data_IF_042561474972
#
_entry.id   IF_042561474972
#
_cell.length_a   1.000
_cell.length_b   1.000
_cell.length_c   1.000
_cell.angle_alpha   90.00
_cell.angle_beta   90.00
_cell.angle_gamma   90.00
#
_symmetry.space_group_name_H-M   'P 1'
#
loop_
_entity.id
_entity.type
_entity.pdbx_description
1 polymer ?
#
# COMPACT_ATOMS: atom_id res chain seq x y z
N UNK A 1 18.42 13.01 9.53
CA UNK A 1 16.99 13.83 8.82
C UNK A 1 16.02 12.85 9.04
N UNK A 2 14.50 13.13 9.76
CA UNK A 2 13.58 12.15 9.29
C UNK A 2 13.37 12.53 8.53
N UNK A 3 13.03 11.58 7.28
CA UNK A 3 12.47 11.86 6.09
C UNK A 3 11.30 11.36 5.91
N UNK A 4 10.38 12.66 5.87
CA UNK A 4 8.83 12.69 5.76
C UNK A 4 8.63 11.68 4.28
N UNK A 5 8.25 10.30 4.45
CA UNK A 5 7.42 9.63 3.65
C UNK A 5 6.03 9.69 3.70
N UNK A 6 5.35 11.34 3.34
CA UNK A 6 4.12 10.74 3.20
C UNK A 6 3.08 9.81 2.68
N UNK A 7 1.76 9.35 3.07
CA UNK A 7 1.12 8.32 2.84
C UNK A 7 1.02 7.86 1.24
N UNK A 8 0.90 8.57 0.84
CA UNK A 8 0.61 8.94 -1.00
C UNK A 8 1.21 9.51 -1.64
N UNK A 9 2.69 10.14 -1.67
CA UNK A 9 3.82 10.79 -2.42
C UNK A 9 4.70 10.80 -1.53
N UNK A 10 5.62 11.05 -2.36
CA UNK A 10 7.31 11.16 -2.09
C UNK A 10 6.79 12.63 -2.11
N UNK A 11 7.70 13.03 -0.69
CA UNK A 11 8.15 14.64 -0.56
C UNK A 11 8.54 15.32 -1.51
N UNK A 12 7.95 16.24 -1.80
CA UNK A 12 7.99 17.23 -2.98
C UNK A 12 9.72 17.68 -2.87
N UNK A 13 10.13 17.82 -1.86
CA UNK A 13 11.77 18.07 -1.40
C UNK A 13 12.44 16.73 -1.35
N UNK A 14 12.15 15.70 -1.37
CA UNK A 14 12.77 14.53 -1.11
C UNK A 14 13.18 14.25 -3.19
N UNK A 15 11.83 14.36 -3.43
CA UNK A 15 11.60 14.09 -5.17
C UNK A 15 12.53 15.17 -5.91
N UNK A 16 12.58 16.46 -6.03
CA UNK A 16 13.64 17.36 -6.55
C UNK A 16 14.60 17.14 -5.30
N UNK A 17 15.13 17.35 -4.74
CA UNK A 17 16.84 16.90 -3.95
C UNK A 17 17.31 15.81 -4.54
N UNK A 18 16.60 14.41 -5.05
CA UNK A 18 16.64 13.20 -5.75
C UNK A 18 17.18 13.30 -7.41
N UNK A 19 16.07 14.57 -7.66
CA UNK A 19 16.29 14.70 -9.23
C UNK A 19 17.46 16.08 -9.50
N UNK A 20 17.92 16.67 -8.30
CA UNK A 20 18.99 17.52 -8.22
C UNK A 20 20.32 16.85 -8.08
N UNK A 21 20.55 15.41 -7.63
CA UNK A 21 21.93 14.64 -6.95
C UNK A 21 22.43 15.80 -5.71
N UNK A 22 21.25 15.70 -4.99
CA UNK A 22 21.89 16.35 -3.83
C UNK A 22 21.89 16.03 -3.10
N UNK A 23 21.25 14.37 -2.60
CA UNK A 23 21.95 13.41 -1.64
C UNK A 23 23.15 12.31 -2.17
N UNK A 24 23.89 11.64 -1.26
CA UNK A 24 24.88 10.89 -1.43
C UNK A 24 24.14 9.68 -1.46
N UNK A 25 25.26 8.52 -2.05
CA UNK A 25 24.71 7.69 -2.29
C UNK A 25 24.58 6.65 -0.93
N UNK A 26 25.05 6.82 0.00
CA UNK A 26 24.39 6.60 1.55
C UNK A 26 22.81 6.98 1.77
N UNK A 27 23.22 7.97 1.50
CA UNK A 27 21.18 9.02 2.23
C UNK A 27 20.31 8.33 1.33
N UNK A 28 20.74 8.50 -0.20
CA UNK A 28 19.63 7.32 -1.42
C UNK A 28 19.52 6.12 -0.92
N UNK A 29 20.44 5.34 -0.32
CA UNK A 29 19.72 3.79 -0.10
C UNK A 29 19.27 3.67 1.75
N UNK A 30 19.75 4.60 2.61
CA UNK A 30 18.51 4.84 3.65
C UNK A 30 17.44 4.59 3.47
N UNK A 31 17.21 5.76 2.62
CA UNK A 31 16.06 6.59 1.84
C UNK A 31 14.80 5.63 1.19
N UNK A 32 16.02 4.56 0.42
CA UNK A 32 15.44 3.48 -0.23
C UNK A 32 15.04 2.55 1.04
N UNK A 33 15.57 1.81 2.10
CA UNK A 33 15.51 1.21 2.66
C UNK A 33 14.65 1.69 3.54
N UNK A 34 14.19 2.65 4.46
CA UNK A 34 13.22 3.37 4.76
C UNK A 34 11.80 2.62 3.85
N UNK A 35 11.66 3.39 3.10
CA UNK A 35 10.84 2.80 1.60
C UNK A 35 10.03 1.96 1.99
N UNK A 36 11.36 0.51 1.34
CA UNK A 36 11.45 -0.97 2.02
C UNK A 36 10.43 -1.80 3.03
N UNK A 37 11.25 -0.99 4.48
CA UNK A 37 10.15 -1.19 5.40
C UNK A 37 9.01 -0.72 5.35
N UNK A 38 8.24 0.54 4.90
CA UNK A 38 7.59 1.39 4.83
C UNK A 38 6.27 0.36 3.96
N UNK A 39 6.85 -0.14 3.52
CA UNK A 39 6.12 -1.66 2.14
C UNK A 39 5.80 -2.56 2.69
N UNK A 40 6.92 -3.35 3.54
CA UNK A 40 6.14 -4.03 4.00
C UNK A 40 5.65 -4.18 5.07
N UNK A 41 5.68 -3.02 6.40
CA UNK A 41 4.53 -2.83 7.09
C UNK A 41 3.08 -2.81 6.63
N UNK A 42 2.98 -1.59 5.72
CA UNK A 42 2.03 -1.68 5.13
C UNK A 42 1.14 -2.67 3.93
N UNK A 43 2.28 -3.48 3.57
CA UNK A 43 1.46 -4.85 3.01
C UNK A 43 0.84 -5.70 4.58
N UNK A 44 2.11 -6.03 5.28
CA UNK A 44 1.26 -6.96 6.93
C UNK A 44 -0.17 -5.78 6.85
N UNK A 45 0.16 -4.42 7.21
CA UNK A 45 -1.10 -4.08 7.54
C UNK A 45 -2.47 -4.13 6.53
N UNK A 46 -2.46 -4.11 5.45
CA UNK A 46 -3.05 -4.33 4.59
C UNK A 46 -3.87 -5.96 4.20
N UNK A 47 -2.82 -7.00 4.67
CA UNK A 47 -2.96 -8.25 4.92
C UNK A 47 -4.05 -8.25 5.91
N UNK A 48 -3.84 -7.88 7.35
CA UNK A 48 -4.70 -7.66 8.46
C UNK A 48 -5.54 -7.48 8.16
N UNK A 49 -5.66 -5.53 7.47
CA UNK A 49 -7.45 -5.69 7.23
C UNK A 49 -7.54 -6.39 6.54
N UNK A 50 -7.41 -6.84 5.37
CA UNK A 50 -8.58 -7.73 4.30
C UNK A 50 -8.72 -8.62 5.27
N UNK A 51 -8.05 -9.67 6.08
CA UNK A 51 -8.51 -10.21 6.48
C UNK A 51 -9.59 -10.21 7.78
N UNK A 52 -9.55 -9.29 8.58
CA UNK A 52 -10.54 -8.36 9.21
C UNK A 52 -11.91 -8.18 8.98
N UNK A 53 -11.85 -8.18 7.57
CA UNK A 53 -13.14 -7.56 6.75
C UNK A 53 -13.81 -8.52 6.19
N UNK A 54 -13.22 -9.70 6.22
CA UNK A 54 -13.27 -11.12 5.64
C UNK A 54 -14.16 -11.81 6.79
N UNK A 55 -13.39 -11.95 8.42
CA UNK A 55 -14.42 -12.11 9.11
C UNK A 55 -15.23 -11.45 9.52
N UNK A 56 -15.18 -10.05 9.16
CA UNK A 56 -16.82 -9.09 9.60
C UNK A 56 -17.71 -9.43 9.06
N UNK A 57 -17.24 -9.43 7.30
CA UNK A 57 -18.58 -9.86 6.22
C UNK A 57 -18.87 -11.49 6.12
N UNK A 58 -17.79 -12.57 7.32
CA UNK A 58 -18.58 -13.61 7.70
C UNK A 58 -19.83 -13.46 8.71
N UNK A 59 -19.48 -13.12 10.03
CA UNK A 59 -19.80 -13.06 10.73
C UNK A 59 -21.39 -12.47 10.81
N UNK A 60 -21.24 -11.30 10.19
CA UNK A 60 -22.48 -10.57 10.05
C UNK A 60 -23.66 -10.83 9.19
N UNK A 61 -23.57 -12.14 8.00
CA UNK A 61 -24.77 -13.06 7.27
C UNK A 61 -25.31 -14.04 8.52
N UNK A 62 -23.88 -14.73 9.43
CA UNK A 62 -24.18 -15.46 10.39
C UNK A 62 -25.13 -14.79 11.37
N UNK A 63 -25.19 -13.87 11.68
CA UNK A 63 -25.96 -12.66 12.73
C UNK A 63 -27.33 -12.92 12.14
N UNK A 64 -27.25 -12.44 10.97
CA UNK A 64 -28.53 -11.75 10.21
C UNK A 64 -29.37 -13.26 10.01
N UNK A 65 -28.99 -14.57 9.94
CA UNK A 65 -29.51 -16.33 9.57
C UNK A 65 -30.15 -16.29 10.43
N UNK A 66 -29.38 -15.96 11.92
CA UNK A 66 -29.59 -16.79 13.37
C UNK A 66 -30.96 -15.68 14.29
N UNK A 67 -31.08 -14.46 13.79
CA UNK A 67 -31.99 -13.45 14.21
C UNK A 67 -33.50 -13.53 13.34
N UNK A 68 -33.37 -14.26 12.47
CA UNK A 68 -34.74 -14.77 12.00
C UNK A 68 -35.10 -13.51 10.95
N UNK A 69 -33.70 -12.15 10.45
CA UNK A 69 -34.09 -10.95 9.75
C UNK A 69 -33.28 -11.24 8.46
N UNK A 70 -33.06 -12.24 8.42
CA UNK A 70 -32.59 -12.47 6.73
C UNK A 70 -33.40 -12.80 5.63
N UNK A 71 -33.07 -11.62 5.02
CA UNK A 71 -33.70 -11.22 3.63
C UNK A 71 -33.20 -12.33 2.72
N UNK A 72 -32.99 -12.76 1.63
CA UNK A 72 -33.05 -13.33 0.58
C UNK A 72 -32.20 -12.52 -0.58
N UNK A 73 -32.77 -11.15 -0.68
CA UNK A 73 -32.20 -9.98 -0.92
C UNK A 73 -30.82 -9.26 -0.89
N UNK A 74 -31.00 -9.07 1.09
CA UNK A 74 -29.50 -9.14 1.56
C UNK A 74 -29.03 -9.98 2.16
N UNK A 75 -29.04 -11.57 2.20
CA UNK A 75 -28.01 -12.20 2.05
C UNK A 75 -27.48 -12.58 0.47
N UNK A 76 -27.95 -11.93 -0.58
CA UNK A 76 -27.05 -12.15 -2.03
C UNK A 76 -26.38 -10.53 -2.20
N UNK A 77 -26.68 -9.57 -1.42
CA UNK A 77 -26.02 -8.67 -1.62
C UNK A 77 -24.92 -8.06 -0.24
N UNK A 78 -24.56 -8.95 0.41
CA UNK A 78 -24.11 -9.15 1.75
C UNK A 78 -22.51 -10.18 1.40
N UNK A 79 -23.09 -11.31 0.53
CA UNK A 79 -22.01 -12.35 0.16
C UNK A 79 -21.75 -11.99 -0.68
N UNK A 80 -22.54 -11.11 -1.62
CA UNK A 80 -21.13 -11.06 -3.53
C UNK A 80 -20.82 -9.44 -3.78
N UNK A 81 -22.35 -8.73 -3.32
CA UNK A 81 -21.62 -6.70 -4.05
C UNK A 81 -20.84 -6.66 -2.69
N UNK A 82 -21.03 -6.83 -1.58
CA UNK A 82 -19.84 -5.97 0.05
C UNK A 82 -18.44 -6.57 -0.42
N UNK A 83 -18.39 -7.91 -0.77
CA UNK A 83 -17.20 -8.76 -0.77
C UNK A 83 -16.35 -8.05 -2.04
N UNK A 84 -16.98 -8.03 -2.98
CA UNK A 84 -16.36 -7.56 -4.40
C UNK A 84 -15.65 -6.22 -4.33
N UNK A 85 -17.06 -4.87 -3.95
CA UNK A 85 -16.97 -3.60 -3.94
C UNK A 85 -15.50 -3.34 -2.81
N UNK A 86 -15.76 -4.28 -1.41
CA UNK A 86 -14.86 -4.07 -0.61
C UNK A 86 -13.14 -4.75 -1.15
N UNK A 87 -12.98 -5.53 -1.80
CA UNK A 87 -11.83 -6.22 -2.36
C UNK A 87 -11.86 -4.98 -3.60
N UNK A 88 -12.47 -4.22 -3.84
CA UNK A 88 -12.20 -3.22 -5.26
C UNK A 88 -11.30 -2.16 -4.48
N UNK A 89 -12.15 -1.25 -3.62
CA UNK A 89 -11.55 -0.47 -2.28
C UNK A 89 -10.12 -0.98 -2.20
N UNK A 90 -9.68 -2.30 -1.52
CA UNK A 90 -8.83 -2.05 -0.58
C UNK A 90 -7.74 -2.95 -2.26
N UNK A 91 -7.73 -2.73 -2.87
CA UNK A 91 -7.02 -3.32 -4.47
C UNK A 91 -6.72 -1.85 -4.72
N UNK A 92 -7.47 -1.05 -5.35
CA UNK A 92 -7.51 0.48 -5.62
C UNK A 92 -6.80 1.36 -4.46
N UNK A 93 -7.06 0.96 -3.36
CA UNK A 93 -6.17 1.95 -2.37
C UNK A 93 -4.70 1.33 -1.95
N UNK A 94 -4.36 0.40 -1.97
CA UNK A 94 -3.56 -0.45 -2.45
C UNK A 94 -2.80 -0.20 -3.96
N UNK A 95 -3.56 -0.13 -4.77
CA UNK A 95 -2.73 0.85 -5.92
C UNK A 95 -2.08 1.97 -6.07
N UNK A 96 -3.05 2.83 -5.34
CA UNK A 96 -3.12 3.89 -5.46
C UNK A 96 -1.34 4.79 -4.07
N UNK A 97 -1.75 3.88 -3.28
CA UNK A 97 -0.85 4.30 -2.41
C UNK A 97 0.56 3.58 -2.66
N UNK A 98 0.91 2.25 -3.27
CA UNK A 98 2.23 1.70 -3.53
C UNK A 98 2.19 2.21 -5.28
N UNK A 99 1.48 2.30 -5.73
CA UNK A 99 1.79 2.48 -7.26
C UNK A 99 2.35 3.50 -7.38
N UNK A 100 1.67 4.77 -7.42
CA UNK A 100 2.08 6.26 -7.33
C UNK A 100 3.39 6.39 -6.65
N UNK A 101 3.55 6.34 -5.56
CA UNK A 101 4.37 6.55 -4.45
C UNK A 101 5.86 5.58 -5.10
N UNK A 102 5.91 4.53 -5.08
CA UNK A 102 6.94 3.53 -6.22
C UNK A 102 7.36 4.32 -7.86
N UNK A 103 6.39 4.14 -8.20
CA UNK A 103 6.61 4.98 -9.14
C UNK A 103 7.58 6.83 -9.66
N UNK A 104 6.92 7.37 -8.23
CA UNK A 104 7.67 8.40 -8.23
C UNK A 104 8.93 8.65 -7.75
N UNK A 105 9.12 7.72 -6.67
CA UNK A 105 10.56 7.30 -6.49
C UNK A 105 11.75 6.93 -7.13
N UNK A 106 10.89 5.65 -8.31
CA UNK A 106 11.70 5.33 -8.92
C UNK A 106 12.03 5.91 -10.40
N UNK A 107 11.19 7.31 -10.71
CA UNK A 107 11.54 8.18 -11.52
C UNK A 107 12.78 9.21 -11.28
N UNK A 108 12.79 9.38 -10.30
CA UNK A 108 13.55 10.60 -9.59
C UNK A 108 14.97 9.57 -9.36
N UNK A 109 14.94 8.66 -8.54
CA UNK A 109 16.15 7.89 -8.64
C UNK A 109 17.00 7.29 -9.89
N UNK A 110 15.97 7.20 -10.75
CA UNK A 110 16.47 6.58 -12.05
C UNK A 110 17.47 7.74 -12.71
N UNK A 111 17.62 8.89 -12.22
CA UNK A 111 18.50 9.72 -13.08
C UNK A 111 19.70 10.22 -12.83
N UNK A 112 19.83 9.96 -11.17
CA UNK A 112 21.49 9.83 -11.17
C UNK A 112 21.74 8.30 -9.90
N UNK A 113 20.97 7.37 -9.78
CA UNK A 113 21.05 6.50 -8.97
C UNK A 113 19.93 5.06 -9.07
N UNK A 114 20.30 4.73 -10.58
CA UNK A 114 19.63 3.60 -11.09
C UNK A 114 20.30 2.53 -10.75
N UNK A 115 21.42 2.46 -10.17
CA UNK A 115 22.50 1.37 -9.87
C UNK A 115 22.58 1.33 -8.90
N UNK A 116 21.67 1.96 -7.74
CA UNK A 116 21.20 1.58 -6.21
C UNK A 116 20.11 0.69 -5.91
N UNK A 117 19.16 1.30 -6.93
CA UNK A 117 17.92 0.59 -6.93
C UNK A 117 18.04 -0.73 -7.84
N UNK A 118 19.18 -0.99 -8.12
CA UNK A 118 19.69 -2.29 -9.17
C UNK A 118 20.25 -3.29 -8.07
N UNK A 119 21.19 -2.23 -7.40
CA UNK A 119 21.22 -3.36 -6.26
C UNK A 119 20.68 -3.59 -5.09
N UNK A 120 19.83 -3.05 -4.96
CA UNK A 120 19.21 -2.96 -3.84
C UNK A 120 17.79 -4.49 -4.01
N UNK A 121 17.96 -4.09 -5.45
CA UNK A 121 16.40 -5.00 -5.41
C UNK A 121 17.29 -6.89 -5.98
N UNK A 122 18.61 -6.80 -6.43
CA UNK A 122 19.10 -7.60 -6.83
C UNK A 122 19.56 -8.44 -4.67
N UNK A 123 19.46 -7.88 -3.40
CA UNK A 123 19.81 -8.22 -2.25
C UNK A 123 18.52 -8.33 -1.84
N UNK A 124 17.30 -8.51 -2.17
CA UNK A 124 16.24 -8.79 -1.81
C UNK A 124 15.27 -9.90 -2.35
#
# INVERSE_FOLDING_TARGET
>A
MVYSIWFTTLDKEIKDDLLCKRYTEDEVRSIYHQYLELKEQRHKGFKTAGMTLVVILALMPLLAIFSGRANLIFLIVQLFLLPIFALLCLGLAYYLMFGMFSQQLRKAMKVHYAHIIEEMNNKK
#
